data_IF_195115563986
#
_entry.id   IF_195115563986
#
_cell.length_a   1.000
_cell.length_b   1.000
_cell.length_c   1.000
_cell.angle_alpha   90.00
_cell.angle_beta   90.00
_cell.angle_gamma   90.00
#
_symmetry.space_group_name_H-M   'P 1'
#
loop_
_entity.id
_entity.type
_entity.pdbx_description
1 polymer ?
#
# COMPACT_ATOMS: atom_id res chain seq x y z
N UNK A 1 17.76 -46.89 37.17
CA UNK A 1 18.16 -45.94 35.84
C UNK A 1 16.47 -44.58 35.53
N UNK A 2 17.12 -43.78 35.97
CA UNK A 2 16.28 -42.20 36.30
C UNK A 2 16.33 -42.01 35.06
N UNK A 3 15.23 -41.73 34.28
CA UNK A 3 15.21 -41.34 32.78
C UNK A 3 14.69 -39.78 33.36
N UNK A 4 15.78 -39.24 33.41
CA UNK A 4 15.48 -37.27 33.81
C UNK A 4 14.70 -37.52 32.19
N UNK A 5 13.36 -36.28 32.30
CA UNK A 5 12.38 -36.08 31.46
C UNK A 5 12.85 -34.74 30.93
N UNK A 6 13.96 -34.48 29.96
CA UNK A 6 14.13 -33.01 29.13
C UNK A 6 13.12 -32.27 28.96
N UNK A 7 12.38 -31.57 29.65
CA UNK A 7 11.26 -30.42 29.08
C UNK A 7 11.78 -29.85 28.70
N UNK A 8 12.04 -29.70 26.81
CA UNK A 8 12.65 -28.66 25.68
C UNK A 8 11.47 -27.74 25.91
N UNK A 9 11.88 -26.56 26.82
CA UNK A 9 10.90 -24.88 26.57
C UNK A 9 11.14 -24.38 25.27
N UNK A 10 10.11 -24.72 24.54
CA UNK A 10 9.93 -23.73 23.35
C UNK A 10 10.22 -22.49 23.58
N UNK A 11 11.03 -21.82 24.00
CA UNK A 11 10.86 -20.19 23.76
C UNK A 11 10.11 -19.66 22.36
N UNK A 12 8.90 -19.46 22.31
CA UNK A 12 8.40 -18.46 20.92
C UNK A 12 8.80 -17.04 21.10
N UNK A 13 10.41 -17.27 20.64
CA UNK A 13 10.46 -15.97 20.22
C UNK A 13 9.39 -15.16 19.34
N UNK A 14 8.30 -14.95 19.43
CA UNK A 14 7.40 -13.51 19.01
C UNK A 14 8.49 -11.95 18.34
N UNK A 15 8.41 -12.12 17.48
CA UNK A 15 9.43 -11.00 16.48
C UNK A 15 8.24 -10.93 15.96
N UNK A 16 8.42 -9.32 17.24
CA UNK A 16 7.62 -8.00 16.33
C UNK A 16 7.77 -7.35 15.11
N UNK A 17 7.84 -7.80 14.01
CA UNK A 17 7.78 -7.46 12.73
C UNK A 17 7.13 -5.94 13.01
N UNK A 18 8.07 -5.04 12.44
CA UNK A 18 7.22 -3.90 11.92
C UNK A 18 5.88 -3.64 11.08
N UNK A 19 4.85 -4.15 12.17
CA UNK A 19 3.58 -4.24 12.15
C UNK A 19 2.73 -3.02 11.70
N UNK A 20 1.97 -2.96 10.54
CA UNK A 20 1.24 -1.48 10.60
C UNK A 20 0.16 -1.67 11.46
N UNK A 21 0.18 -0.49 12.45
CA UNK A 21 -1.06 -0.18 13.16
C UNK A 21 -2.18 0.70 13.23
N UNK A 22 -3.30 0.03 13.42
CA UNK A 22 -4.63 1.01 13.41
C UNK A 22 -4.66 1.67 14.78
N UNK A 23 -4.66 2.95 14.65
CA UNK A 23 -5.30 3.56 15.77
C UNK A 23 -6.28 3.88 15.45
N UNK A 24 -7.03 4.54 16.50
CA UNK A 24 -8.26 5.33 16.53
C UNK A 24 -8.53 6.75 17.64
N UNK A 25 -9.03 7.72 17.40
CA UNK A 25 -8.96 8.91 18.87
C UNK A 25 -9.37 9.79 18.09
N UNK A 26 -8.43 11.19 18.65
CA UNK A 26 -8.81 12.46 18.15
C UNK A 26 -7.43 13.89 18.33
N UNK A 27 -7.71 14.39 16.85
CA UNK A 27 -6.91 15.43 16.99
C UNK A 27 -7.44 16.84 17.70
N UNK A 28 -7.14 17.19 18.30
CA UNK A 28 -8.20 18.21 19.43
C UNK A 28 -9.55 17.79 19.51
N UNK A 29 -10.67 18.39 18.61
CA UNK A 29 -11.59 17.82 18.94
C UNK A 29 -12.20 16.90 17.76
N UNK A 30 -11.26 16.44 16.87
CA UNK A 30 -11.37 16.23 15.21
C UNK A 30 -11.69 14.73 15.57
N UNK A 31 -12.44 13.78 15.30
CA UNK A 31 -12.18 12.28 15.50
C UNK A 31 -11.39 11.74 14.09
N UNK A 32 -10.27 10.94 14.33
CA UNK A 32 -9.47 10.52 13.20
C UNK A 32 -9.34 8.71 13.35
N UNK A 33 -8.95 8.40 12.31
CA UNK A 33 -8.65 6.92 12.48
C UNK A 33 -6.93 7.37 11.31
N UNK A 34 -6.05 6.66 12.34
CA UNK A 34 -4.06 6.70 11.91
C UNK A 34 -4.01 5.61 11.95
N UNK A 35 -3.33 5.34 11.15
CA UNK A 35 -2.18 4.06 10.38
C UNK A 35 -0.74 4.01 10.48
N UNK A 36 -0.06 3.58 11.40
CA UNK A 36 1.36 4.00 11.26
C UNK A 36 1.73 2.67 11.25
N UNK A 37 2.95 2.96 10.28
CA UNK A 37 3.76 1.79 10.03
C UNK A 37 5.48 2.37 10.22
N UNK A 38 6.13 1.64 11.59
CA UNK A 38 7.24 2.02 11.67
C UNK A 38 8.61 0.99 10.75
N UNK A 39 9.66 1.35 10.75
CA UNK A 39 10.54 0.57 9.39
C UNK A 39 11.81 1.56 10.54
N UNK A 40 12.88 0.92 11.31
CA UNK A 40 13.91 1.28 11.66
C UNK A 40 13.85 2.68 13.22
N UNK A 41 14.41 3.44 12.56
CA UNK A 41 14.14 5.28 12.85
C UNK A 41 13.60 5.66 12.42
N UNK A 42 12.19 5.29 11.34
CA UNK A 42 11.74 6.29 10.58
C UNK A 42 9.99 5.40 10.84
N UNK A 43 9.28 5.90 10.13
CA UNK A 43 8.30 5.92 10.21
C UNK A 43 7.35 6.43 8.38
N UNK A 44 6.11 5.61 8.18
CA UNK A 44 5.45 6.30 7.24
C UNK A 44 3.92 6.01 8.24
N UNK A 45 3.10 7.32 7.74
CA UNK A 45 1.49 7.18 8.62
C UNK A 45 0.61 7.61 7.84
N UNK A 46 -0.64 7.06 7.97
CA UNK A 46 -2.09 8.14 6.89
C UNK A 46 -2.70 8.37 7.81
N UNK A 47 -3.30 9.25 8.22
CA UNK A 47 -4.75 9.97 9.00
C UNK A 47 -5.80 10.08 8.41
N UNK A 48 -6.63 9.96 8.27
CA UNK A 48 -8.03 11.25 7.88
C UNK A 48 -8.53 11.33 8.77
N UNK A 49 -9.58 12.78 8.81
CA UNK A 49 -10.34 13.02 9.89
C UNK A 49 -11.35 12.33 9.76
N UNK A 50 -12.41 11.82 10.16
CA UNK A 50 -14.04 11.38 10.10
C UNK A 50 -14.92 12.24 9.38
N UNK A 51 -14.88 13.38 9.75
CA UNK A 51 -15.76 14.69 8.73
C UNK A 51 -15.28 15.36 7.79
N UNK A 52 -13.57 14.76 7.06
CA UNK A 52 -13.44 15.54 5.92
C UNK A 52 -13.00 14.28 5.10
N UNK A 53 -12.59 12.83 5.50
CA UNK A 53 -12.41 11.68 5.27
C UNK A 53 -11.49 11.54 3.70
N UNK A 54 -10.56 12.84 4.04
CA UNK A 54 -9.44 13.21 2.98
C UNK A 54 -8.12 11.98 3.76
N UNK A 55 -7.33 11.28 3.17
CA UNK A 55 -6.44 10.41 3.66
C UNK A 55 -5.14 11.70 3.24
N UNK A 56 -4.40 12.10 4.40
CA UNK A 56 -3.33 12.93 4.64
C UNK A 56 -1.88 11.84 5.03
N UNK A 57 -1.19 11.78 3.67
CA UNK A 57 -0.14 10.68 3.75
C UNK A 57 1.11 11.34 4.96
N UNK A 58 2.06 11.07 5.59
CA UNK A 58 2.48 11.38 6.47
C UNK A 58 4.19 10.39 6.42
N UNK A 59 4.95 11.02 5.08
CA UNK A 59 6.05 9.94 5.11
C UNK A 59 7.47 10.59 5.64
N UNK A 60 7.68 9.67 5.99
CA UNK A 60 9.49 9.58 6.62
C UNK A 60 9.30 10.38 7.58
N UNK A 61 8.54 10.20 8.96
CA UNK A 61 8.81 10.95 10.34
C UNK A 61 9.68 10.25 10.55
N UNK A 62 10.45 10.54 11.98
CA UNK A 62 11.56 10.52 12.35
C UNK A 62 11.56 9.89 14.06
N UNK A 63 11.78 9.03 14.23
CA UNK A 63 11.87 8.09 15.57
C UNK A 63 12.90 8.71 16.44
N UNK A 64 13.10 9.20 17.33
CA UNK A 64 14.85 10.16 18.27
C UNK A 64 14.16 9.99 19.64
N UNK A 65 14.36 9.66 20.39
CA UNK A 65 14.56 9.37 22.04
C UNK A 65 12.93 9.19 22.35
N UNK A 66 12.34 8.43 21.50
CA UNK A 66 10.76 7.93 21.99
C UNK A 66 9.95 9.16 21.28
N UNK A 67 10.13 9.98 20.81
CA UNK A 67 9.29 11.03 19.89
C UNK A 67 9.46 10.27 18.98
N UNK A 68 8.04 10.34 18.34
CA UNK A 68 7.84 10.09 16.47
C UNK A 68 7.50 11.47 16.15
N UNK A 69 8.29 11.92 15.16
CA UNK A 69 7.68 12.98 14.32
C UNK A 69 6.96 13.51 13.58
N UNK A 70 6.46 13.33 13.01
CA UNK A 70 5.85 13.38 11.42
C UNK A 70 5.96 15.34 10.69
N UNK A 71 5.69 15.55 9.76
CA UNK A 71 5.91 16.84 8.54
C UNK A 71 4.82 16.80 7.84
N UNK A 72 3.74 16.98 8.25
CA UNK A 72 2.57 17.12 7.10
C UNK A 72 2.85 18.15 6.04
N UNK A 73 2.94 17.56 4.87
CA UNK A 73 3.16 18.56 3.89
C UNK A 73 1.44 19.38 3.21
N UNK A 74 1.56 20.47 1.89
CA UNK A 74 0.55 20.93 1.57
C UNK A 74 0.21 19.69 0.39
N UNK A 75 1.11 18.99 -0.02
CA UNK A 75 1.00 18.27 -0.91
C UNK A 75 2.17 17.17 -1.08
N UNK A 76 2.08 16.03 -1.46
CA UNK A 76 2.96 14.89 -1.72
C UNK A 76 4.43 15.80 -2.38
N UNK A 77 3.84 16.70 -3.48
CA UNK A 77 4.70 16.93 -4.43
C UNK A 77 5.46 18.68 -4.24
N UNK A 78 5.00 19.14 -3.23
CA UNK A 78 5.63 20.40 -2.30
C UNK A 78 6.31 20.16 -0.85
N UNK A 79 7.50 20.46 -0.56
CA UNK A 79 8.06 20.11 0.43
C UNK A 79 7.64 21.32 1.43
N UNK A 80 6.52 22.15 1.66
CA UNK A 80 5.87 23.28 2.11
C UNK A 80 5.29 22.50 3.69
N UNK A 81 6.09 22.37 4.45
CA UNK A 81 4.84 21.70 6.01
C UNK A 81 4.66 23.01 6.50
N UNK A 82 3.16 22.36 6.38
CA UNK A 82 1.90 23.30 6.82
C UNK A 82 1.74 22.70 8.62
N UNK A 83 1.87 21.47 8.93
CA UNK A 83 2.36 21.31 10.39
C UNK A 83 3.17 20.28 10.94
N UNK A 84 3.20 19.88 12.44
CA UNK A 84 4.04 18.80 12.65
C UNK A 84 3.05 18.29 13.37
N UNK A 85 3.19 16.54 13.45
CA UNK A 85 2.89 15.96 14.18
C UNK A 85 3.72 15.47 15.31
N UNK A 86 3.73 15.43 16.72
CA UNK A 86 4.38 14.40 17.39
C UNK A 86 3.68 13.57 18.54
N UNK A 87 4.43 12.73 17.87
CA UNK A 87 3.85 11.43 19.54
C UNK A 87 4.67 11.45 20.48
N UNK A 88 4.91 11.55 21.62
CA UNK A 88 5.47 11.07 22.69
C UNK A 88 5.58 9.70 23.27
N UNK A 89 6.63 9.57 23.73
CA UNK A 89 7.22 8.57 24.46
C UNK A 89 6.51 6.67 23.54
N UNK A 90 6.79 6.99 21.93
CA UNK A 90 6.19 5.97 20.92
C UNK A 90 6.80 5.29 21.27
N UNK A 91 6.32 3.82 21.09
CA UNK A 91 6.43 2.38 21.10
C UNK A 91 5.58 1.70 19.82
N UNK A 92 5.77 0.49 19.32
CA UNK A 92 5.28 -0.02 18.75
C UNK A 92 4.10 -0.97 19.63
N UNK A 93 5.00 -1.29 20.62
CA UNK A 93 3.51 -2.11 21.76
C UNK A 93 2.86 -1.53 22.13
N UNK A 94 2.75 0.03 22.29
CA UNK A 94 1.72 1.18 22.92
C UNK A 94 0.40 0.71 22.50
N UNK A 95 -0.32 0.75 23.19
CA UNK A 95 -2.12 0.51 22.67
C UNK A 95 -2.51 1.90 22.88
N UNK A 96 -1.95 3.33 24.16
CA UNK A 96 -3.01 4.63 23.82
C UNK A 96 -1.08 5.34 22.93
N UNK A 97 -1.44 6.38 22.82
CA UNK A 97 -0.09 7.02 21.92
C UNK A 97 -1.11 9.35 22.25
N UNK A 98 -0.17 9.17 22.87
CA UNK A 98 -0.41 10.79 23.06
C UNK A 98 0.71 11.50 22.72
N UNK A 99 0.42 12.94 22.23
CA UNK A 99 1.07 14.04 21.38
C UNK A 99 0.65 15.35 21.06
N UNK A 100 1.36 15.98 20.00
CA UNK A 100 0.70 17.28 19.31
C UNK A 100 0.55 17.59 18.43
N UNK A 101 -0.18 18.00 17.73
CA UNK A 101 -0.38 18.65 16.35
C UNK A 101 -0.31 20.29 16.15
N UNK A 102 0.57 20.83 15.67
CA UNK A 102 0.88 21.92 15.70
C UNK A 102 0.83 22.75 14.17
N UNK A 103 0.52 23.51 13.50
CA UNK A 103 -0.10 24.43 12.69
C UNK A 103 1.13 25.35 12.63
N UNK A 104 1.85 25.48 11.36
CA UNK A 104 3.25 26.22 11.22
C UNK A 104 3.25 27.77 10.72
N UNK A 105 1.87 27.74 10.20
CA UNK A 105 1.59 29.05 10.05
C UNK A 105 0.87 30.09 11.43
N UNK A 106 -0.21 29.24 12.02
CA UNK A 106 -1.08 30.21 12.72
C UNK A 106 -0.12 29.63 14.18
N UNK A 107 0.84 28.48 14.51
CA UNK A 107 1.34 28.09 15.70
C UNK A 107 0.03 27.45 16.48
N UNK A 108 -1.26 27.56 15.94
CA UNK A 108 -2.11 26.50 16.51
C UNK A 108 -1.52 25.51 17.47
N UNK A 109 -2.00 24.39 18.48
CA UNK A 109 -1.06 23.48 18.51
C UNK A 109 -2.70 22.94 19.25
N UNK A 110 -3.14 21.28 18.91
CA UNK A 110 -3.79 20.27 19.27
C UNK A 110 -3.45 19.31 19.81
N UNK A 111 -4.08 18.76 20.73
CA UNK A 111 -3.96 17.59 21.59
C UNK A 111 -3.75 16.50 20.77
N UNK A 112 -3.22 15.48 20.52
CA UNK A 112 -3.39 14.13 20.53
C UNK A 112 -3.31 13.13 21.10
N UNK A 113 -4.37 12.25 20.68
CA UNK A 113 -4.95 10.83 21.64
C UNK A 113 -5.35 10.20 20.59
N UNK A 114 -4.58 8.76 20.68
CA UNK A 114 -4.44 7.77 20.08
C UNK A 114 -4.89 6.35 20.79
N UNK A 115 -6.07 5.47 20.67
CA UNK A 115 -6.20 4.26 20.88
C UNK A 115 -5.78 3.28 20.21
N UNK A 116 -5.17 2.36 19.84
CA UNK A 116 -4.69 0.88 19.26
C UNK A 116 -5.97 0.43 19.24
N UNK A 117 -6.43 -0.03 18.27
CA UNK A 117 -7.26 -1.20 17.62
C UNK A 117 -6.68 -2.27 17.39
N UNK A 118 -6.03 -2.45 16.39
CA UNK A 118 -5.15 -3.80 16.11
C UNK A 118 -4.55 -3.14 15.30
N UNK A 119 -3.34 -4.07 15.18
CA UNK A 119 -1.80 -4.60 14.41
C UNK A 119 -2.26 -5.55 13.69
N UNK A 120 -1.68 -5.80 12.44
CA UNK A 120 -1.04 -6.63 11.21
C UNK A 120 -0.55 -8.12 11.40
N UNK A 121 -0.49 -8.08 12.34
CA UNK A 121 0.69 -9.67 12.99
C UNK A 121 0.37 -10.17 11.89
N UNK A 122 1.75 -11.06 11.71
CA UNK A 122 2.10 -11.97 11.07
C UNK A 122 2.85 -12.95 11.76
N UNK A 123 2.89 -14.29 11.52
CA UNK A 123 3.34 -15.84 11.95
C UNK A 123 2.84 -16.86 11.79
N UNK A 124 3.21 -18.04 12.41
CA UNK A 124 2.20 -18.72 11.78
C UNK A 124 1.38 -19.30 13.77
N UNK A 125 0.42 -19.99 13.00
CA UNK A 125 -0.64 -20.33 14.39
C UNK A 125 -1.23 -18.68 14.88
N UNK A 126 -1.38 -17.34 13.96
CA UNK A 126 -1.55 -16.57 14.43
C UNK A 126 -2.90 -16.27 13.00
N UNK A 127 -4.29 -16.28 13.60
CA UNK A 127 -5.64 -15.84 12.71
C UNK A 127 -6.27 -15.29 13.32
N UNK A 128 -6.86 -14.27 12.15
CA UNK A 128 -7.77 -12.71 12.04
C UNK A 128 -8.60 -12.97 10.91
N UNK A 129 -9.44 -12.40 10.66
CA UNK A 129 -10.19 -11.81 9.75
C UNK A 129 -11.27 -10.46 9.58
N UNK A 130 -11.45 -9.85 8.68
CA UNK A 130 -12.14 -8.45 8.50
C UNK A 130 -11.03 -7.08 8.85
N UNK A 131 -10.01 -6.93 9.28
CA UNK A 131 -9.08 -5.96 9.62
C UNK A 131 -8.88 -4.86 8.52
N UNK A 132 -8.90 -3.61 8.44
CA UNK A 132 -9.32 -2.98 7.66
C UNK A 132 -8.31 -2.20 7.72
N UNK A 133 -7.56 -1.29 6.19
CA UNK A 133 -6.63 -0.40 6.13
C UNK A 133 -6.63 0.45 5.68
N UNK A 134 -6.67 1.92 6.06
CA UNK A 134 -6.86 3.13 5.05
C UNK A 134 -6.04 2.93 4.43
N UNK A 135 -5.95 3.66 2.99
CA UNK A 135 -5.47 3.73 1.91
C UNK A 135 -5.01 5.03 2.09
N UNK A 136 -3.59 5.45 1.47
CA UNK A 136 -2.89 7.10 1.64
C UNK A 136 -3.73 8.25 0.10
N UNK A 137 -4.54 7.49 -0.46
CA UNK A 137 -5.69 8.04 -1.99
C UNK A 137 -7.10 8.22 -2.00
N UNK A 138 -7.04 8.79 -2.66
CA UNK A 138 -8.12 8.82 -2.74
C UNK A 138 -9.26 9.66 -4.11
N UNK A 139 -9.89 9.60 -4.60
CA UNK A 139 -10.88 9.72 -5.77
C UNK A 139 -12.06 10.23 -5.72
N UNK A 140 -11.99 11.67 -6.19
CA UNK A 140 -12.65 12.55 -6.16
C UNK A 140 -13.43 12.79 -4.91
N UNK A 141 -15.08 12.07 -4.49
CA UNK A 141 -15.56 11.97 -3.10
C UNK A 141 -15.59 10.33 -2.57
N UNK A 142 -14.79 10.47 -2.72
CA UNK A 142 -14.24 8.55 -2.42
C UNK A 142 -12.86 8.69 -1.92
N UNK A 143 -12.83 7.46 -0.67
CA UNK A 143 -11.35 7.00 -0.22
C UNK A 143 -11.68 5.53 0.10
N UNK A 144 -10.57 4.73 -0.22
CA UNK A 144 -10.09 3.88 0.52
C UNK A 144 -9.91 2.51 1.02
N UNK A 145 -10.59 1.59 1.77
CA UNK A 145 -9.80 1.04 2.47
C UNK A 145 -9.55 -0.57 2.13
N UNK A 146 -8.36 -1.59 2.41
CA UNK A 146 -7.83 -2.54 2.19
C UNK A 146 -8.77 -3.31 3.28
N UNK A 147 -9.51 -4.64 2.78
CA UNK A 147 -9.84 -5.49 4.24
C UNK A 147 -8.89 -6.60 3.86
N UNK A 148 -7.91 -7.05 5.23
CA UNK A 148 -7.12 -8.05 5.41
C UNK A 148 -7.40 -9.62 6.36
N UNK A 149 -6.78 -10.76 5.55
CA UNK A 149 -7.46 -11.75 6.39
C UNK A 149 -5.79 -12.06 6.60
N UNK A 150 -5.94 -13.47 7.51
CA UNK A 150 -4.92 -13.72 7.74
C UNK A 150 -5.30 -14.98 8.25
N UNK A 151 -5.11 -16.48 7.82
CA UNK A 151 -5.40 -17.77 8.06
C UNK A 151 -4.38 -18.23 8.40
N UNK A 152 -4.37 -19.24 9.68
CA UNK A 152 -3.69 -20.25 10.86
C UNK A 152 -2.78 -20.45 9.96
N UNK A 153 -2.72 -21.18 8.73
CA UNK A 153 -1.22 -22.07 8.27
C UNK A 153 -0.85 -21.42 7.02
N UNK A 154 -1.27 -19.44 7.27
CA UNK A 154 -0.57 -19.25 6.22
C UNK A 154 0.78 -18.04 6.85
N UNK A 155 1.76 -17.81 6.42
CA UNK A 155 3.04 -16.36 7.35
C UNK A 155 2.40 -15.63 7.27
N UNK A 156 1.97 -14.84 6.03
CA UNK A 156 1.56 -13.21 5.74
C UNK A 156 0.45 -13.85 5.62
N UNK A 157 -0.09 -12.24 6.02
CA UNK A 157 -1.82 -11.72 5.60
C UNK A 157 -2.00 -12.12 4.05
N UNK A 158 -3.26 -11.63 3.92
CA UNK A 158 -4.08 -11.67 2.37
C UNK A 158 -4.67 -10.27 2.80
N UNK A 159 -4.78 -9.45 0.80
CA UNK A 159 -5.89 -8.40 1.11
C UNK A 159 -6.65 -9.28 0.39
N UNK A 160 -8.18 -9.26 0.55
CA UNK A 160 -9.41 -9.94 0.50
C UNK A 160 -10.25 -8.89 -0.08
N UNK A 161 -9.95 -8.22 -0.25
CA UNK A 161 -11.43 -7.08 -0.73
C UNK A 161 -10.90 -5.55 -0.27
N UNK A 162 -11.17 -4.63 -1.00
CA UNK A 162 -11.44 -3.19 -1.47
C UNK A 162 -12.61 -2.77 -1.38
N UNK A 163 -12.44 -1.70 -0.31
CA UNK A 163 -13.78 -0.95 0.42
C UNK A 163 -13.59 0.48 -0.82
N UNK A 164 -14.63 1.12 -1.12
CA UNK A 164 -14.65 2.12 -1.92
C UNK A 164 -16.02 2.72 -0.72
N UNK A 165 -15.39 3.94 -0.27
CA UNK A 165 -16.36 4.58 0.67
C UNK A 165 -16.55 6.13 0.32
N UNK A 166 -17.54 6.74 0.36
CA UNK A 166 -17.79 7.60 0.19
C UNK A 166 -17.09 9.05 1.65
N UNK A 167 -17.03 9.99 1.12
CA UNK A 167 -16.37 10.83 2.21
C UNK A 167 -17.22 11.46 2.86
N UNK A 168 -17.01 11.53 4.13
CA UNK A 168 -18.07 12.78 4.90
C UNK A 168 -19.30 11.81 5.35
N UNK A 169 -19.74 10.60 4.93
CA UNK A 169 -20.73 9.78 5.43
C UNK A 169 -20.11 8.23 5.77
N UNK A 170 -18.91 7.83 5.11
CA UNK A 170 -18.14 6.98 5.81
C UNK A 170 -19.17 5.93 4.82
N UNK A 171 -20.70 6.15 4.17
CA UNK A 171 -20.87 5.54 3.57
C UNK A 171 -20.48 4.15 2.43
N UNK A 172 -20.44 2.80 2.73
CA UNK A 172 -19.70 1.85 1.67
C UNK A 172 -20.18 1.68 0.59
N UNK A 173 -19.90 2.65 -0.53
CA UNK A 173 -20.36 2.45 -1.71
C UNK A 173 -20.33 0.92 -2.61
N UNK A 174 -19.14 0.27 -2.51
CA UNK A 174 -18.64 -1.13 -2.88
C UNK A 174 -17.84 -1.26 -2.49
N UNK A 175 -17.57 -2.56 -2.44
CA UNK A 175 -16.74 -4.16 -2.09
C UNK A 175 -16.57 -4.60 -3.27
N UNK A 176 -15.19 -4.86 -3.38
CA UNK A 176 -14.14 -5.56 -4.64
C UNK A 176 -13.10 -6.72 -3.97
N UNK A 177 -13.99 -7.88 -4.09
CA UNK A 177 -12.91 -9.18 -3.53
C UNK A 177 -11.94 -9.47 -4.50
N UNK A 178 -10.98 -9.72 -4.11
CA UNK A 178 -9.62 -9.66 -4.73
C UNK A 178 -8.41 -10.79 -3.83
N UNK A 179 -8.09 -11.11 -4.25
CA UNK A 179 -6.71 -12.06 -3.50
C UNK A 179 -5.48 -11.47 -4.03
N UNK A 180 -4.71 -10.78 -2.82
CA UNK A 180 -3.37 -9.89 -3.12
C UNK A 180 -2.52 -10.16 -1.84
N UNK A 181 -1.19 -9.85 -2.09
CA UNK A 181 0.04 -9.57 -1.59
C UNK A 181 -0.42 -8.08 -0.59
N UNK A 182 -0.02 -8.29 0.73
CA UNK A 182 -0.13 -6.78 1.90
C UNK A 182 1.24 -6.33 1.38
N UNK A 183 0.88 -5.36 0.92
CA UNK A 183 1.74 -4.60 0.36
C UNK A 183 2.56 -3.06 1.45
N UNK A 184 0.68 -3.28 2.60
CA UNK A 184 0.49 -2.20 3.53
C UNK A 184 -0.19 -0.87 3.41
N UNK A 185 0.34 -0.02 3.27
CA UNK A 185 0.12 1.36 2.97
C UNK A 185 0.85 1.83 1.18
N UNK A 186 0.01 1.99 0.77
CA UNK A 186 -0.34 2.38 -0.91
C UNK A 186 0.32 0.88 -1.12
N UNK A 187 -0.89 0.65 -0.90
CA UNK A 187 -1.61 -1.69 -1.79
C UNK A 187 -2.59 -0.75 -3.01
N UNK A 188 -3.12 0.78 -2.93
CA UNK A 188 -4.28 1.51 -3.76
C UNK A 188 -3.30 2.58 -4.39
N UNK A 189 -3.14 2.50 -5.95
CA UNK A 189 -2.64 3.46 -6.77
C UNK A 189 -3.80 4.22 -7.60
N UNK A 190 -3.77 5.33 -8.54
CA UNK A 190 -5.02 5.97 -8.70
C UNK A 190 -4.64 6.41 -10.26
N UNK A 191 -4.77 6.12 -11.45
CA UNK A 191 -4.07 6.73 -12.68
C UNK A 191 -5.89 6.72 -13.34
N UNK A 192 -5.65 7.03 -14.84
CA UNK A 192 -6.32 6.60 -16.09
C UNK A 192 -5.77 5.33 -16.59
N UNK A 193 -6.30 4.31 -16.58
CA UNK A 193 -5.76 3.11 -16.90
C UNK A 193 -5.62 2.73 -18.15
N UNK A 194 -7.23 3.18 -18.63
CA UNK A 194 -7.93 2.63 -20.15
C UNK A 194 -7.76 3.78 -21.06
N UNK A 195 -7.22 5.07 -20.34
CA UNK A 195 -6.59 6.85 -21.32
C UNK A 195 -8.18 7.65 -21.69
N UNK A 196 -9.21 7.29 -21.05
CA UNK A 196 -10.71 7.89 -21.43
C UNK A 196 -10.95 9.33 -20.77
N UNK A 197 -9.66 9.49 -19.99
CA UNK A 197 -9.77 10.66 -19.51
C UNK A 197 -10.65 10.38 -17.48
N UNK A 198 -10.83 9.42 -17.26
CA UNK A 198 -11.97 9.31 -16.18
C UNK A 198 -10.56 8.43 -15.28
N UNK A 199 -10.59 9.07 -13.41
CA UNK A 199 -9.65 8.32 -13.09
C UNK A 199 -9.66 6.99 -12.10
N UNK A 200 -9.12 5.71 -12.66
CA UNK A 200 -9.56 4.64 -12.09
C UNK A 200 -8.71 4.18 -11.20
N UNK A 201 -8.41 3.22 -10.62
CA UNK A 201 -7.89 2.39 -9.42
C UNK A 201 -7.07 1.38 -9.67
N UNK A 202 -5.51 0.97 -9.12
CA UNK A 202 -5.38 -0.07 -9.00
C UNK A 202 -5.10 -0.82 -7.48
N UNK A 203 -4.51 -1.82 -7.87
CA UNK A 203 -4.63 -2.86 -6.17
C UNK A 203 -3.24 -3.70 -6.38
N UNK A 204 -2.26 -3.22 -5.88
CA UNK A 204 -1.12 -4.04 -5.65
C UNK A 204 -1.61 -5.65 -5.81
N UNK A 205 -0.54 -6.54 -6.59
CA UNK A 205 -1.28 -7.83 -6.70
C UNK A 205 -0.11 -8.65 -5.77
N UNK A 206 0.87 -9.07 -6.45
CA UNK A 206 1.89 -9.54 -5.84
C UNK A 206 3.34 -8.85 -6.22
N UNK A 207 4.46 -9.47 -5.43
CA UNK A 207 5.95 -8.73 -5.67
C UNK A 207 6.31 -10.49 -6.39
N UNK A 208 7.21 -10.44 -7.58
CA UNK A 208 8.03 -11.85 -7.74
C UNK A 208 9.47 -11.03 -7.80
N UNK A 209 10.12 -11.93 -8.53
CA UNK A 209 11.44 -12.35 -8.52
C UNK A 209 12.05 -10.85 -8.86
N UNK A 210 13.13 -10.07 -7.94
CA UNK A 210 13.99 -8.59 -8.63
C UNK A 210 13.04 -7.66 -8.56
N UNK A 211 12.46 -6.59 -9.32
CA UNK A 211 11.87 -5.62 -9.79
C UNK A 211 10.29 -5.99 -9.85
N UNK A 212 9.90 -7.40 -10.38
CA UNK A 212 9.14 -7.82 -10.99
C UNK A 212 7.65 -7.57 -9.90
N UNK A 213 6.32 -6.78 -10.32
CA UNK A 213 5.11 -6.75 -9.76
C UNK A 213 4.29 -6.52 -10.72
N UNK A 214 2.81 -6.82 -10.23
CA UNK A 214 1.33 -6.65 -10.88
C UNK A 214 0.50 -6.59 -10.08
N UNK A 215 -0.23 -6.04 -10.41
CA UNK A 215 -1.74 -5.14 -9.88
C UNK A 215 -2.95 -5.57 -10.37
N UNK A 216 -3.89 -5.59 -9.80
CA UNK A 216 -5.76 -5.51 -10.29
C UNK A 216 -5.88 -4.55 -10.73
N UNK A 217 -6.24 -4.05 -12.04
CA UNK A 217 -6.89 -2.42 -12.44
C UNK A 217 -8.48 -2.98 -12.31
N UNK A 218 -8.81 -1.66 -11.77
CA UNK A 218 -10.44 -1.53 -11.74
C UNK A 218 -10.74 -0.36 -12.83
N UNK A 219 -11.44 -0.29 -13.37
CA UNK A 219 -12.01 0.77 -14.29
C UNK A 219 -13.54 1.39 -13.96
N UNK A 220 -13.83 3.09 -14.18
CA UNK A 220 -15.08 3.20 -13.65
C UNK A 220 -15.95 3.18 -14.84
N UNK A 221 -16.90 2.60 -14.63
CA UNK A 221 -18.42 2.78 -15.59
C UNK A 221 -19.52 3.39 -15.42
N UNK A 222 -19.34 4.46 -16.47
CA UNK A 222 -20.53 5.95 -15.95
C UNK A 222 -21.29 5.78 -16.13
N UNK A 223 -22.09 4.21 -16.75
CA UNK A 223 -23.39 3.90 -16.02
C UNK A 223 -24.07 3.56 -15.31
N UNK A 224 -23.19 2.46 -14.68
CA UNK A 224 -23.39 1.92 -13.02
C UNK A 224 -22.40 2.55 -12.39
N UNK A 225 -21.90 3.54 -11.98
CA UNK A 225 -21.38 4.67 -11.67
C UNK A 225 -20.59 3.53 -10.42
N UNK A 226 -19.94 2.19 -10.87
CA UNK A 226 -19.15 1.40 -9.62
C UNK A 226 -18.14 1.44 -10.90
N UNK A 227 -17.06 0.34 -10.05
CA UNK A 227 -15.70 0.34 -10.50
C UNK A 227 -16.26 -1.38 -11.14
N UNK A 228 -15.12 -1.43 -11.62
CA UNK A 228 -14.85 -3.14 -12.37
C UNK A 228 -13.61 -3.48 -12.93
N UNK A 229 -13.32 -4.84 -12.58
CA UNK A 229 -12.32 -5.24 -12.72
C UNK A 229 -11.89 -5.31 -14.42
N UNK A 230 -10.69 -4.63 -14.70
CA UNK A 230 -10.26 -4.36 -16.12
C UNK A 230 -9.75 -6.08 -17.10
N UNK A 231 -9.45 -6.54 -16.23
CA UNK A 231 -8.96 -7.90 -16.88
C UNK A 231 -7.09 -7.56 -17.58
N UNK A 232 -7.09 -6.36 -17.26
CA UNK A 232 -5.62 -6.03 -17.66
C UNK A 232 -4.67 -6.51 -16.52
N UNK A 233 -3.75 -7.44 -17.33
CA UNK A 233 -2.43 -8.25 -16.61
C UNK A 233 -1.42 -7.77 -17.73
N UNK A 234 -0.03 -8.23 -16.97
CA UNK A 234 1.07 -7.95 -17.06
C UNK A 234 1.98 -8.06 -16.09
N UNK A 235 3.64 -7.97 -15.99
CA UNK A 235 4.31 -7.80 -15.29
C UNK A 235 4.91 -6.57 -15.03
N UNK A 236 5.13 -5.60 -14.12
CA UNK A 236 5.51 -4.16 -13.93
C UNK A 236 5.00 -3.31 -14.94
N UNK A 237 3.66 -3.04 -15.25
CA UNK A 237 3.00 -2.56 -16.46
C UNK A 237 3.35 -1.09 -16.10
N UNK A 238 3.62 -0.22 -17.13
CA UNK A 238 4.02 1.34 -16.88
C UNK A 238 2.74 1.53 -17.92
N UNK A 239 1.93 2.95 -17.36
CA UNK A 239 1.28 4.23 -18.45
C UNK A 239 1.25 5.25 -18.66
N UNK A 240 2.00 5.04 -20.25
CA UNK A 240 2.04 6.44 -20.45
C UNK A 240 0.64 7.14 -20.97
N UNK A 241 0.40 8.70 -20.30
CA UNK A 241 -0.52 8.73 -20.29
C UNK A 241 -0.55 9.65 -21.54
N UNK A 242 0.45 10.15 -21.84
CA UNK A 242 0.67 11.19 -23.22
C UNK A 242 0.61 10.40 -24.09
N UNK A 243 0.99 9.28 -24.25
CA UNK A 243 1.24 8.35 -25.54
C UNK A 243 0.12 7.22 -25.97
N UNK A 244 -0.39 6.87 -24.38
CA UNK A 244 -1.90 6.22 -24.62
C UNK A 244 -1.41 4.82 -24.91
N UNK A 245 -0.08 4.73 -24.11
CA UNK A 245 0.32 3.01 -24.52
C UNK A 245 0.68 2.83 -23.11
N UNK A 246 0.83 1.08 -22.40
CA UNK A 246 1.05 0.63 -21.67
C UNK A 246 2.10 -0.07 -21.87
N UNK A 247 3.50 0.24 -21.05
CA UNK A 247 4.33 -1.35 -21.31
C UNK A 247 5.02 -1.51 -20.42
N UNK A 248 5.03 -3.27 -20.57
CA UNK A 248 5.60 -4.08 -19.58
C UNK A 248 6.90 -4.28 -20.10
N UNK A 249 7.57 -4.90 -18.36
CA UNK A 249 9.05 -5.19 -18.60
C UNK A 249 9.01 -6.18 -17.53
N UNK A 250 9.12 -6.90 -17.42
CA UNK A 250 9.45 -8.46 -17.07
C UNK A 250 11.14 -8.75 -17.17
N UNK A 251 11.56 -9.01 -15.77
CA UNK A 251 12.87 -9.31 -15.60
C UNK A 251 13.14 -10.89 -15.37
N UNK A 252 14.01 -11.52 -15.58
CA UNK A 252 14.40 -12.44 -14.45
C UNK A 252 15.85 -12.99 -14.39
N UNK A 253 16.25 -14.06 -14.11
CA UNK A 253 17.81 -14.70 -13.84
C UNK A 253 18.99 -13.37 -13.76
N UNK A 254 18.45 -12.51 -12.43
CA UNK A 254 19.25 -11.55 -11.70
C UNK A 254 19.45 -10.41 -13.12
N UNK A 255 18.37 -10.68 -14.15
CA UNK A 255 18.79 -9.48 -14.97
C UNK A 255 19.37 -9.68 -16.30
N UNK A 256 20.10 -11.13 -16.27
CA UNK A 256 20.35 -11.19 -17.75
C UNK A 256 19.39 -12.19 -18.80
N UNK A 257 18.16 -12.10 -18.89
CA UNK A 257 16.90 -11.81 -18.98
C UNK A 257 15.78 -10.95 -18.91
N UNK A 258 15.61 -10.09 -20.05
CA UNK A 258 14.54 -9.27 -20.02
C UNK A 258 13.26 -9.15 -20.86
N UNK A 259 12.13 -9.05 -20.74
CA UNK A 259 11.29 -9.12 -21.73
C UNK A 259 10.29 -7.66 -21.58
N UNK A 260 10.19 -7.25 -22.62
CA UNK A 260 9.11 -5.76 -22.95
C UNK A 260 8.00 -6.37 -23.77
N UNK A 261 7.17 -5.48 -23.57
CA UNK A 261 5.71 -5.47 -24.62
C UNK A 261 5.35 -4.21 -24.70
N UNK A 262 4.67 -3.76 -25.46
CA UNK A 262 3.75 -2.66 -25.81
C UNK A 262 2.39 -2.97 -26.01
N UNK A 263 1.11 -1.99 -25.49
CA UNK A 263 -0.07 -2.13 -25.71
C UNK A 263 -0.62 -0.87 -25.95
N UNK A 264 -1.95 -0.71 -27.23
CA UNK A 264 -2.71 0.20 -26.87
C UNK A 264 -3.76 -0.61 -26.46
N UNK A 265 -4.81 0.55 -25.36
CA UNK A 265 -6.57 -0.04 -25.19
C UNK A 265 -6.91 0.34 -26.34
N UNK A 266 -8.19 -0.90 -26.87
CA UNK A 266 -9.25 -0.54 -27.43
C UNK A 266 -10.37 -0.91 -26.98
N UNK A 267 -11.37 -0.32 -26.74
CA UNK A 267 -12.37 -0.72 -25.17
C UNK A 267 -12.61 -1.35 -24.77
N UNK A 268 -11.80 -0.89 -23.83
CA UNK A 268 -10.99 -1.46 -22.17
C UNK A 268 -10.58 -3.30 -22.39
N UNK A 269 -9.65 -3.25 -23.70
CA UNK A 269 -8.60 -4.62 -23.20
C UNK A 269 -7.43 -3.70 -24.08
N UNK A 270 -6.43 -4.34 -23.30
CA UNK A 270 -5.29 -4.46 -24.39
C UNK A 270 -4.65 -5.00 -25.16
N UNK A 271 -4.34 -4.21 -26.11
CA UNK A 271 -4.17 -4.64 -27.64
C UNK A 271 -2.83 -5.10 -27.82
N UNK A 272 -1.94 -5.96 -27.70
CA UNK A 272 -0.55 -6.22 -27.84
C UNK A 272 0.05 -5.27 -29.13
N UNK A 273 1.14 -4.64 -29.39
CA UNK A 273 1.75 -3.99 -30.68
C UNK A 273 3.36 -4.44 -30.51
N UNK A 274 3.83 -5.27 -29.68
CA UNK A 274 4.97 -5.62 -30.18
C UNK A 274 6.03 -5.96 -28.86
N UNK A 275 6.60 -6.88 -29.15
CA UNK A 275 7.42 -7.49 -28.09
C UNK A 275 8.93 -7.62 -28.49
N UNK A 276 9.22 -7.70 -27.42
CA UNK A 276 11.24 -7.68 -27.40
C UNK A 276 11.26 -8.66 -25.96
N UNK A 277 12.70 -9.37 -26.55
CA UNK A 277 13.87 -10.22 -25.64
C UNK A 277 14.75 -10.04 -25.84
N UNK A 278 15.56 -9.30 -24.54
CA UNK A 278 16.63 -9.10 -24.39
C UNK A 278 17.02 -10.07 -23.44
N UNK A 279 18.80 -10.64 -23.97
CA UNK A 279 19.58 -11.50 -22.94
C UNK A 279 21.21 -10.25 -22.96
N UNK A 280 21.25 -10.93 -21.76
CA UNK A 280 22.99 -10.63 -21.61
C UNK A 280 23.68 -11.07 -22.35
N UNK A 281 24.87 -10.49 -23.02
CA UNK A 281 26.06 -10.96 -23.93
C UNK A 281 27.12 -10.55 -23.01
N UNK A 282 27.84 -11.71 -22.35
CA UNK A 282 29.49 -11.07 -21.98
C UNK A 282 30.26 -10.59 -23.21
N UNK A 283 29.82 -10.87 -24.32
CA UNK A 283 31.08 -10.17 -25.56
C UNK A 283 30.39 -8.46 -25.29
N UNK A 284 29.43 -8.25 -25.16
CA UNK A 284 28.92 -6.30 -25.23
C UNK A 284 29.04 -6.38 -24.56
N UNK A 285 29.13 -6.63 -23.05
CA UNK A 285 28.58 -6.47 -21.70
C UNK A 285 27.39 -5.83 -21.45
N UNK A 286 26.47 -6.32 -22.30
CA UNK A 286 25.05 -5.80 -21.93
C UNK A 286 24.04 -6.54 -22.11
N UNK A 287 22.68 -5.80 -22.33
CA UNK A 287 21.35 -6.60 -22.82
C UNK A 287 21.87 -6.26 -24.43
N UNK A 288 21.21 -7.53 -24.95
CA UNK A 288 21.40 -7.58 -26.55
C UNK A 288 19.87 -8.50 -26.82
N UNK A 289 19.29 -7.76 -28.37
CA UNK A 289 18.25 -7.98 -28.66
C UNK A 289 18.04 -9.16 -29.14
N UNK A 290 17.00 -10.91 -28.94
CA UNK A 290 16.92 -11.59 -29.33
C UNK A 290 16.09 -12.20 -29.90
N UNK A 291 15.76 -13.32 -30.49
CA UNK A 291 14.40 -13.68 -31.08
C UNK A 291 13.51 -13.89 -29.51
N UNK A 292 12.06 -13.87 -29.56
CA UNK A 292 11.40 -14.07 -28.43
C UNK A 292 11.03 -15.26 -28.15
N UNK A 293 11.10 -16.44 -28.72
CA UNK A 293 11.37 -17.77 -28.20
C UNK A 293 12.71 -18.18 -27.29
N UNK A 294 13.97 -17.45 -27.23
CA UNK A 294 14.79 -17.72 -26.80
C UNK A 294 14.96 -17.03 -25.60
N UNK A 295 14.18 -15.88 -25.00
CA UNK A 295 13.78 -15.68 -23.31
C UNK A 295 12.63 -16.31 -22.87
N UNK A 296 11.82 -17.51 -23.60
CA UNK A 296 10.97 -18.49 -23.12
C UNK A 296 11.24 -19.76 -22.31
#
# INVERSE_FOLDING_TARGET
>A
MHKKIFSILFFFLIFTINAQTVYTGFIGNYPVEMVIYPYGKLADATYSYTNFDEPISLDNGKINNGHLIFQEKENSKKDITTAVLTINNFSKSKDNLEGTWKNTKSNTELKVSLTKQYAFDVGENIEWSGRELLQPVSLGNNYFKIVLTKKKDEYYPKVSAVKIIEKKTDKVLQILNVECQPWGLNSIAVNDYNFDGIMDFSVFESSYAGPNTSSIYFLYDKKSRQYFESGFSGISLEFDQAKKRIYERNQCCAGTVVTTAEYKVVDNNMIILGQHCYRWSEKKHGLVERKLKECR
#
